data_IF_550815552139
#
_entry.id   IF_550815552139
#
_cell.length_a   1.000
_cell.length_b   1.000
_cell.length_c   1.000
_cell.angle_alpha   90.00
_cell.angle_beta   90.00
_cell.angle_gamma   90.00
#
_symmetry.space_group_name_H-M   'P 1'
#
loop_
_entity.id
_entity.type
_entity.pdbx_description
1 polymer ?
#
# COMPACT_ATOMS: atom_id res chain seq x y z
N UNK A 1 18.39 18.24 5.56
CA UNK A 1 17.25 17.60 5.46
C UNK A 1 15.88 17.69 4.76
N UNK A 2 15.41 19.08 5.08
CA UNK A 2 14.60 19.69 4.58
C UNK A 2 14.27 19.63 3.09
N UNK A 3 15.66 20.33 2.50
CA UNK A 3 15.89 20.79 1.18
C UNK A 3 16.03 19.44 0.07
N UNK A 4 16.98 18.39 1.18
CA UNK A 4 16.40 16.63 0.14
C UNK A 4 15.13 16.25 -0.12
N UNK A 5 14.43 16.26 1.12
CA UNK A 5 12.91 15.98 0.93
C UNK A 5 11.62 16.35 -0.01
N UNK A 6 12.52 18.03 -0.45
CA UNK A 6 11.58 18.85 -1.52
C UNK A 6 12.22 18.31 -2.22
N UNK A 7 13.20 18.17 -2.71
CA UNK A 7 13.94 17.85 -4.15
C UNK A 7 13.44 16.21 -4.58
N UNK A 8 13.57 15.87 -3.67
CA UNK A 8 12.95 14.18 -3.95
C UNK A 8 11.72 14.04 -4.34
N UNK A 9 10.42 14.76 -3.51
CA UNK A 9 9.37 15.06 -3.47
C UNK A 9 8.59 15.93 -5.13
N UNK A 10 10.07 16.63 -5.31
CA UNK A 10 9.20 17.73 -6.60
C UNK A 10 10.03 16.69 -7.95
N UNK A 11 10.41 15.75 -8.02
CA UNK A 11 11.32 15.21 -8.70
C UNK A 11 10.36 13.75 -9.01
N UNK A 12 9.93 13.34 -8.22
CA UNK A 12 9.14 12.21 -8.13
C UNK A 12 7.76 11.69 -8.15
N UNK A 13 6.99 13.03 -7.71
CA UNK A 13 5.70 13.02 -8.30
C UNK A 13 5.38 13.50 -9.39
N UNK A 14 6.22 14.21 -10.29
CA UNK A 14 5.81 14.48 -11.36
C UNK A 14 6.22 13.17 -12.02
N UNK A 15 7.12 12.53 -11.92
CA UNK A 15 7.57 11.23 -12.73
C UNK A 15 6.52 10.42 -12.24
N UNK A 16 6.29 9.91 -11.20
CA UNK A 16 5.31 8.83 -11.16
C UNK A 16 3.76 9.10 -11.73
N UNK A 17 3.37 10.44 -11.83
CA UNK A 17 2.14 11.10 -12.57
C UNK A 17 2.92 11.02 -14.04
N UNK A 18 3.63 11.18 -14.63
CA UNK A 18 3.94 10.93 -16.20
C UNK A 18 4.09 9.59 -16.29
N UNK A 19 4.73 8.62 -15.56
CA UNK A 19 4.85 6.87 -15.27
C UNK A 19 3.61 6.48 -15.60
N UNK A 20 2.56 7.09 -14.84
CA UNK A 20 0.92 6.61 -14.79
C UNK A 20 0.05 7.45 -15.90
N UNK A 21 0.65 8.17 -16.52
CA UNK A 21 -0.40 8.63 -17.72
C UNK A 21 0.12 8.28 -19.10
N UNK A 22 1.20 8.23 -19.13
CA UNK A 22 2.15 7.62 -20.24
C UNK A 22 2.30 6.43 -20.58
N UNK A 23 2.81 5.69 -19.96
CA UNK A 23 2.92 4.71 -19.76
C UNK A 23 1.97 3.80 -20.07
N UNK A 24 1.83 2.80 -21.08
CA UNK A 24 0.58 1.76 -21.93
C UNK A 24 0.60 0.78 -20.47
N UNK A 25 -0.47 -0.06 -20.47
CA UNK A 25 -1.07 -0.89 -19.28
C UNK A 25 -0.14 -2.12 -19.00
N UNK A 26 0.70 -2.54 -20.56
CA UNK A 26 1.63 -3.34 -19.88
C UNK A 26 3.10 -2.74 -18.90
N UNK A 27 2.86 -1.68 -19.46
CA UNK A 27 4.51 -0.91 -18.92
C UNK A 27 3.96 -0.36 -17.32
N UNK A 28 3.06 0.17 -17.03
CA UNK A 28 2.41 0.58 -16.41
C UNK A 28 2.04 -0.79 -15.38
N UNK A 29 1.77 -2.12 -15.75
CA UNK A 29 1.72 -3.23 -15.26
C UNK A 29 2.91 -3.76 -14.07
N UNK A 30 4.24 -3.83 -15.11
CA UNK A 30 5.12 -4.30 -15.07
C UNK A 30 6.01 -2.69 -13.89
N UNK A 31 5.73 -1.96 -14.10
CA UNK A 31 6.44 -0.60 -13.72
C UNK A 31 5.94 -1.28 -11.79
N UNK A 32 4.99 -1.32 -11.60
CA UNK A 32 3.57 -1.42 -10.27
C UNK A 32 4.47 -2.65 -9.76
N UNK A 33 4.86 -3.61 -10.88
CA UNK A 33 5.08 -4.77 -9.89
C UNK A 33 6.66 -4.79 -9.28
N UNK A 34 7.22 -4.25 -9.96
CA UNK A 34 8.73 -3.77 -9.64
C UNK A 34 8.46 -2.88 -8.37
N UNK A 35 7.74 -2.01 -8.29
CA UNK A 35 7.49 -1.32 -6.63
C UNK A 35 6.72 -2.09 -5.73
N UNK A 36 6.15 -2.93 -5.88
CA UNK A 36 5.37 -4.40 -5.00
C UNK A 36 6.12 -5.35 -5.28
N UNK A 37 7.31 -5.64 -5.65
CA UNK A 37 8.52 -6.38 -5.07
C UNK A 37 9.16 -5.73 -4.55
N UNK A 38 9.55 -4.58 -4.26
CA UNK A 38 10.66 -3.44 -3.32
C UNK A 38 9.57 -3.73 -2.27
N UNK A 39 8.49 -3.30 -2.03
CA UNK A 39 7.73 -3.47 -1.14
C UNK A 39 7.15 -5.00 -0.33
N UNK A 40 7.83 -5.78 -0.83
CA UNK A 40 7.71 -7.59 -0.74
C UNK A 40 9.07 -7.66 0.11
N UNK A 41 10.31 -7.26 -0.70
CA UNK A 41 11.74 -7.40 0.11
C UNK A 41 11.38 -6.80 1.40
N UNK A 42 11.32 -5.22 1.64
CA UNK A 42 10.98 -4.73 3.21
C UNK A 42 9.85 -5.77 3.83
N UNK A 43 9.06 -5.82 3.51
CA UNK A 43 7.83 -6.82 4.06
C UNK A 43 8.17 -8.19 4.53
N UNK A 44 9.49 -8.56 4.18
CA UNK A 44 10.24 -9.84 4.53
C UNK A 44 11.13 -9.77 5.38
N UNK A 45 11.55 -8.29 4.95
CA UNK A 45 12.59 -8.12 6.59
C UNK A 45 11.95 -7.55 7.92
N UNK A 46 10.68 -7.51 7.66
CA UNK A 46 9.58 -7.11 8.91
C UNK A 46 9.41 -8.56 9.67
N UNK A 47 9.77 -9.80 9.08
CA UNK A 47 9.16 -11.01 9.19
C UNK A 47 10.58 -11.56 10.47
N UNK A 48 10.39 -11.62 11.64
CA UNK A 48 11.62 -12.38 12.57
C UNK A 48 12.39 -13.53 12.52
N UNK A 49 13.57 -13.45 12.07
CA UNK A 49 14.53 -14.59 12.28
C UNK A 49 14.37 -15.48 10.81
N UNK A 50 14.25 -14.56 9.73
CA UNK A 50 14.67 -14.66 8.26
C UNK A 50 15.66 -14.45 7.54
N UNK A 51 17.04 -15.26 7.08
CA UNK A 51 18.09 -14.50 6.32
C UNK A 51 17.68 -14.69 4.60
N UNK A 52 18.57 -14.06 4.03
CA UNK A 52 18.23 -13.82 2.58
C UNK A 52 17.39 -14.59 1.62
N UNK A 53 18.30 -15.92 2.01
CA UNK A 53 17.59 -17.23 1.16
C UNK A 53 15.70 -17.30 1.13
N UNK A 54 14.83 -16.80 2.86
CA UNK A 54 13.83 -16.66 2.52
C UNK A 54 13.31 -15.38 2.16
N UNK A 55 14.08 -14.12 1.90
CA UNK A 55 13.37 -12.72 1.15
C UNK A 55 13.43 -13.23 -0.25
N UNK A 56 14.47 -13.51 -0.59
CA UNK A 56 14.45 -14.04 -2.01
C UNK A 56 13.19 -15.56 -2.37
N UNK A 57 12.91 -16.27 -1.62
CA UNK A 57 11.53 -17.30 -1.77
C UNK A 57 10.50 -15.96 -2.02
N UNK A 58 10.48 -15.38 -1.25
CA UNK A 58 9.55 -15.09 -0.96
C UNK A 58 9.47 -13.57 -1.98
N UNK A 59 9.72 -12.93 -2.14
CA UNK A 59 10.12 -12.30 -3.41
C UNK A 59 9.99 -13.21 -4.83
N UNK A 60 10.46 -14.58 -4.68
CA UNK A 60 10.11 -15.36 -6.27
C UNK A 60 8.96 -15.18 -6.74
N UNK A 61 7.70 -15.69 -4.99
CA UNK A 61 6.62 -15.96 -4.86
C UNK A 61 5.90 -15.47 -5.50
N UNK A 62 5.99 -13.71 -4.98
CA UNK A 62 5.07 -12.81 -5.37
C UNK A 62 5.07 -12.40 -6.28
N UNK A 63 6.14 -12.50 -7.35
CA UNK A 63 7.04 -12.61 -9.07
C UNK A 63 5.92 -13.26 -9.43
N UNK A 64 5.55 -14.56 -9.34
CA UNK A 64 5.49 -15.49 -9.91
C UNK A 64 3.75 -15.71 -9.55
N UNK A 65 3.13 -14.71 -8.44
CA UNK A 65 1.72 -14.68 -8.65
C UNK A 65 1.38 -13.32 -9.21
N UNK A 66 2.05 -12.30 -9.66
CA UNK A 66 1.59 -11.05 -10.24
C UNK A 66 1.68 -11.64 -11.80
N UNK A 67 2.97 -12.39 -12.18
CA UNK A 67 2.81 -13.06 -13.29
C UNK A 67 1.68 -13.64 -13.74
N UNK A 68 1.25 -14.74 -12.76
CA UNK A 68 -0.19 -15.38 -13.04
C UNK A 68 -1.12 -14.46 -13.36
N UNK A 69 -1.21 -13.53 -11.55
CA UNK A 69 -2.72 -13.00 -12.27
C UNK A 69 -2.60 -12.05 -13.52
N UNK A 70 -1.37 -11.29 -13.96
CA UNK A 70 -1.17 -10.43 -15.67
C UNK A 70 -1.81 -11.44 -16.66
N UNK A 71 -1.87 -12.60 -16.63
CA UNK A 71 -2.23 -13.34 -17.57
C UNK A 71 -3.58 -14.17 -17.41
N UNK A 72 -4.26 -14.20 -16.09
CA UNK A 72 -5.50 -14.43 -15.34
C UNK A 72 -6.38 -13.47 -14.84
N UNK A 73 -6.97 -12.16 -15.72
CA UNK A 73 -7.26 -11.27 -15.57
C UNK A 73 -8.67 -11.65 -14.92
N UNK A 74 -9.49 -12.61 -15.00
CA UNK A 74 -10.86 -12.70 -14.51
C UNK A 74 -10.72 -13.12 -12.81
N UNK A 75 -9.58 -13.94 -12.54
CA UNK A 75 -8.92 -13.91 -11.23
C UNK A 75 -8.66 -12.09 -10.38
N UNK A 76 -7.54 -11.62 -11.06
CA UNK A 76 -7.42 -10.63 -11.01
C UNK A 76 -8.23 -9.15 -10.58
N UNK A 77 -9.37 -9.53 -11.38
CA UNK A 77 -10.32 -8.77 -10.95
C UNK A 77 -11.58 -8.61 -9.78
N UNK A 78 -11.33 -10.01 -9.47
CA UNK A 78 -11.89 -10.49 -7.84
C UNK A 78 -11.27 -10.26 -6.77
N UNK A 79 -9.49 -10.24 -6.93
CA UNK A 79 -8.77 -9.89 -6.04
C UNK A 79 -8.55 -8.77 -5.35
N UNK A 80 -9.44 -7.73 -5.84
CA UNK A 80 -9.51 -6.81 -4.74
C UNK A 80 -10.51 -6.72 -3.75
N UNK A 81 -11.93 -7.60 -4.46
CA UNK A 81 -12.91 -7.77 -3.15
C UNK A 81 -11.91 -8.50 -1.61
N UNK A 82 -11.32 -9.72 -2.24
CA UNK A 82 -10.34 -10.02 -1.12
C UNK A 82 -9.77 -9.17 0.12
N UNK A 83 -9.24 -8.22 -0.61
CA UNK A 83 -8.13 -6.85 -0.32
C UNK A 83 -9.25 -6.09 0.81
N UNK A 84 -10.14 -5.92 0.19
CA UNK A 84 -11.58 -5.49 1.17
C UNK A 84 -11.58 -6.49 2.27
N UNK A 85 -11.98 -7.19 2.03
CA UNK A 85 -12.29 -8.29 2.97
C UNK A 85 -11.15 -8.44 3.98
N UNK A 86 -9.75 -8.62 3.55
CA UNK A 86 -8.68 -8.33 5.06
C UNK A 86 -8.87 -7.14 5.49
N UNK A 87 -8.60 -5.71 4.66
CA UNK A 87 -8.92 -4.60 5.61
C UNK A 87 -9.91 -4.50 6.74
N UNK A 88 -10.89 -5.07 6.55
CA UNK A 88 -12.28 -5.18 7.54
C UNK A 88 -11.44 -6.10 8.27
N UNK A 89 -10.90 -7.63 8.03
CA UNK A 89 -10.53 -8.36 9.02
C UNK A 89 -8.84 -7.51 9.51
N UNK A 90 -7.96 -6.96 9.23
CA UNK A 90 -7.14 -6.18 10.03
C UNK A 90 -7.37 -5.39 10.32
N UNK A 91 -8.73 -4.77 10.11
CA UNK A 91 -8.70 -3.92 10.98
C UNK A 91 -9.30 -4.25 12.40
N UNK A 92 -10.42 -5.06 12.48
CA UNK A 92 -10.79 -5.72 13.68
C UNK A 92 -9.29 -6.62 14.36
N UNK A 93 -8.42 -7.13 13.77
CA UNK A 93 -7.41 -8.08 14.55
C UNK A 93 -6.66 -6.68 15.00
N UNK A 94 -6.34 -5.37 14.69
CA UNK A 94 -5.66 -4.29 15.29
C UNK A 94 -5.83 -4.31 16.20
N UNK A 95 -7.12 -4.49 17.31
CA UNK A 95 -8.16 -4.39 18.31
C UNK A 95 -7.22 -5.17 19.28
N UNK A 96 -6.60 -6.02 18.86
CA UNK A 96 -5.93 -7.33 19.52
C UNK A 96 -4.67 -6.89 19.81
N UNK A 97 -4.49 -7.01 21.11
CA UNK A 97 -2.41 -6.09 21.82
C UNK A 97 -1.50 -7.70 20.79
N UNK A 98 -2.13 -8.62 20.55
CA UNK A 98 -1.21 -10.13 20.74
C UNK A 98 -0.74 -9.88 19.09
N UNK A 99 -1.19 -9.02 18.05
CA UNK A 99 -0.45 -8.72 16.81
C UNK A 99 0.79 -8.99 16.17
N UNK A 100 1.31 -8.17 16.49
CA UNK A 100 3.10 -8.09 16.52
C UNK A 100 3.55 -9.54 16.96
N UNK A 101 2.85 -10.82 17.75
CA UNK A 101 3.37 -11.65 17.87
C UNK A 101 2.59 -12.89 17.24
N UNK A 102 1.94 -12.47 16.03
CA UNK A 102 1.54 -13.38 14.68
C UNK A 102 2.78 -14.77 14.23
N UNK A 103 2.53 -15.31 13.88
CA UNK A 103 3.32 -16.52 13.47
C UNK A 103 3.60 -16.33 11.83
N UNK A 104 4.94 -16.99 11.80
CA UNK A 104 5.53 -16.57 10.40
C UNK A 104 4.48 -16.67 9.32
N UNK A 105 3.70 -17.90 8.89
CA UNK A 105 2.82 -18.05 7.94
C UNK A 105 1.86 -16.52 7.66
N UNK A 106 1.26 -16.35 9.11
CA UNK A 106 0.20 -15.47 8.77
C UNK A 106 1.29 -14.25 8.68
N UNK A 107 2.27 -13.41 8.76
CA UNK A 107 2.87 -12.24 8.80
C UNK A 107 2.83 -12.77 6.96
N UNK A 108 4.06 -13.75 6.88
CA UNK A 108 3.82 -13.77 5.09
C UNK A 108 2.92 -13.83 3.84
N UNK A 109 1.65 -14.22 4.78
CA UNK A 109 0.24 -14.24 4.02
C UNK A 109 -0.64 -13.00 3.97
N UNK A 110 -0.58 -12.11 5.56
CA UNK A 110 -0.34 -10.59 5.31
C UNK A 110 0.07 -9.56 4.37
N UNK A 111 1.12 -9.83 4.01
CA UNK A 111 1.90 -9.43 2.80
C UNK A 111 1.21 -9.62 1.76
N UNK A 112 1.11 -11.01 1.46
CA UNK A 112 0.43 -10.70 -0.07
C UNK A 112 -1.04 -10.68 0.03
N UNK A 113 -1.98 -10.38 0.71
CA UNK A 113 -3.11 -9.78 1.17
C UNK A 113 -2.99 -8.36 0.94
N UNK A 114 -2.08 -7.84 1.35
CA UNK A 114 -2.13 -6.34 0.90
C UNK A 114 -1.60 -5.86 -0.54
N UNK A 115 -0.58 -6.79 -0.57
CA UNK A 115 0.32 -6.38 -2.00
C UNK A 115 -0.33 -6.77 -3.32
N UNK A 116 -0.97 -7.70 -2.89
CA UNK A 116 -1.34 -8.63 -4.77
C UNK A 116 -2.65 -7.37 -4.65
N UNK A 117 -3.52 -7.57 -3.81
CA UNK A 117 -4.56 -7.12 -4.10
C UNK A 117 -4.24 -5.69 -5.08
N UNK A 118 -3.91 -4.88 -3.90
CA UNK A 118 -3.20 -3.82 -4.38
C UNK A 118 -2.75 -3.52 -6.23
N UNK A 119 -1.23 -4.19 -6.47
CA UNK A 119 -1.41 -4.18 -7.82
C UNK A 119 -2.19 -4.44 -8.61
N UNK A 120 -3.12 -5.47 -8.30
CA UNK A 120 -4.45 -6.30 -9.17
C UNK A 120 -5.63 -5.07 -9.71
N UNK A 121 -5.78 -4.13 -8.55
CA UNK A 121 -7.13 -2.96 -8.43
C UNK A 121 -6.16 -1.78 -9.10
N UNK A 122 -4.76 -1.39 -8.98
CA UNK A 122 -4.23 -0.44 -9.63
C UNK A 122 -3.99 -0.33 -11.10
N UNK A 123 -3.68 -1.84 -11.57
CA UNK A 123 -3.57 -2.30 -13.12
C UNK A 123 -5.16 -2.57 -13.30
N UNK A 124 -6.29 -2.52 -12.82
CA UNK A 124 -7.73 -2.92 -12.87
C UNK A 124 -8.09 -1.07 -13.80
N UNK A 125 -7.65 -0.30 -12.69
CA UNK A 125 -8.38 1.25 -12.76
C UNK A 125 -7.18 1.48 -13.61
N UNK A 126 -6.00 1.66 -14.19
CA UNK A 126 -5.37 2.34 -15.48
C UNK A 126 -5.61 1.80 -16.04
N UNK A 127 -5.90 0.21 -16.78
CA UNK A 127 -6.53 -0.36 -18.11
C UNK A 127 -8.21 0.28 -18.29
N UNK A 128 -8.56 1.21 -17.31
CA UNK A 128 -9.99 2.13 -17.88
C UNK A 128 -9.61 3.44 -18.06
N UNK A 129 -8.90 4.08 -17.53
CA UNK A 129 -8.41 4.94 -17.33
C UNK A 129 -7.22 5.43 -16.51
N UNK A 130 -6.20 6.09 -17.01
CA UNK A 130 -4.82 6.27 -16.03
C UNK A 130 -5.40 7.46 -15.38
N UNK A 131 -6.32 8.23 -15.57
CA UNK A 131 -6.38 9.70 -14.78
C UNK A 131 -7.06 9.37 -13.60
N UNK A 132 -7.51 8.12 -13.30
CA UNK A 132 -8.41 7.59 -12.31
C UNK A 132 -7.47 6.90 -11.37
N UNK A 133 -6.21 6.48 -11.39
CA UNK A 133 -5.25 6.53 -10.80
C UNK A 133 -4.42 7.47 -10.23
N UNK A 134 -4.24 8.44 -11.14
CA UNK A 134 -3.57 9.61 -10.56
C UNK A 134 -4.31 10.65 -9.14
N UNK A 135 -5.96 10.61 -9.79
CA UNK A 135 -7.16 10.79 -9.16
C UNK A 135 -6.83 10.24 -7.68
N UNK A 136 -6.62 9.28 -7.79
CA UNK A 136 -7.12 8.17 -6.62
C UNK A 136 -5.18 8.48 -5.87
N UNK A 137 -3.73 8.86 -6.17
CA UNK A 137 -3.23 9.09 -5.69
C UNK A 137 -3.27 10.52 -4.80
N UNK A 138 -4.00 11.30 -5.68
CA UNK A 138 -4.25 12.52 -5.28
C UNK A 138 -5.12 12.77 -4.28
N UNK A 139 -5.91 11.47 -4.39
CA UNK A 139 -7.68 11.53 -2.80
C UNK A 139 -6.15 11.05 -1.20
N UNK A 140 -5.46 10.12 -1.90
CA UNK A 140 -4.06 9.43 -0.68
C UNK A 140 -3.51 10.90 0.11
N UNK A 141 -2.79 11.46 -1.06
CA UNK A 141 -2.06 12.08 -0.87
C UNK A 141 -2.57 13.41 0.13
N UNK A 142 -4.02 14.02 -0.42
CA UNK A 142 -4.46 15.13 0.20
C UNK A 142 -5.26 14.45 1.52
N UNK A 143 -5.48 13.63 1.85
CA UNK A 143 -5.84 12.89 2.72
C UNK A 143 -5.40 12.87 3.78
N UNK A 144 -3.53 11.95 3.57
CA UNK A 144 -2.86 12.20 4.66
C UNK A 144 -1.95 13.83 5.14
N UNK A 145 -2.01 14.67 4.22
CA UNK A 145 -2.17 15.91 4.30
C UNK A 145 -3.07 16.60 5.23
N UNK A 146 -4.50 16.46 5.22
CA UNK A 146 -5.10 16.81 5.70
C UNK A 146 -5.45 16.00 7.20
N UNK A 147 -5.29 14.72 7.42
CA UNK A 147 -4.86 14.11 8.66
C UNK A 147 -3.79 14.26 9.72
N UNK A 148 -2.61 14.84 9.06
CA UNK A 148 -1.22 15.60 9.17
C UNK A 148 -1.76 16.91 9.81
N UNK A 149 -2.46 17.67 9.03
CA UNK A 149 -2.34 19.42 9.93
C UNK A 149 -3.75 19.19 11.08
N UNK A 150 -4.62 18.42 10.53
CA UNK A 150 -5.96 18.55 11.51
C UNK A 150 -5.37 17.95 12.72
N UNK A 151 -4.82 16.57 12.71
CA UNK A 151 -4.51 16.02 13.97
C UNK A 151 -3.32 16.70 14.95
N UNK A 152 -2.43 17.52 13.99
CA UNK A 152 -1.45 18.07 14.89
C UNK A 152 -2.02 19.37 15.66
N UNK A 153 -3.13 19.92 15.13
CA UNK A 153 -3.24 20.87 15.61
C UNK A 153 -4.98 20.54 16.56
N UNK A 154 -5.65 19.48 16.05
CA UNK A 154 -6.60 19.31 17.29
C UNK A 154 -7.03 18.02 17.57
N UNK A 155 -5.76 17.08 17.37
CA UNK A 155 -6.06 15.64 18.02
C UNK A 155 -5.27 15.30 19.01
N UNK A 156 -6.19 16.33 20.10
CA UNK A 156 -6.04 15.77 21.62
C UNK A 156 -6.55 13.71 21.99
N UNK A 157 -7.47 12.87 21.02
CA UNK A 157 -7.71 11.56 21.27
C UNK A 157 -7.04 11.40 20.06
N UNK A 158 -6.43 10.07 20.70
CA UNK A 158 -5.77 9.23 20.22
C UNK A 158 -5.81 8.25 19.27
N UNK A 159 -6.33 8.22 18.37
CA UNK A 159 -6.67 6.69 17.60
C UNK A 159 -5.91 5.30 18.10
N UNK A 160 -5.46 5.00 18.19
CA UNK A 160 -4.70 3.28 18.34
C UNK A 160 -3.33 3.66 19.11
N UNK A 161 -3.21 4.11 20.32
CA UNK A 161 -2.05 4.24 21.15
C UNK A 161 -1.02 2.94 21.04
N UNK A 162 -1.75 1.73 21.12
CA UNK A 162 -0.69 0.83 21.31
C UNK A 162 0.00 0.62 19.63
N UNK A 163 -0.77 0.63 18.55
CA UNK A 163 -0.15 0.13 17.15
C UNK A 163 0.43 1.76 16.66
N UNK A 164 0.56 2.59 16.69
CA UNK A 164 0.41 4.26 15.62
C UNK A 164 0.16 5.27 16.67
N UNK A 165 1.12 5.89 17.56
CA UNK A 165 1.25 6.52 18.81
C UNK A 165 0.80 8.28 17.97
N UNK A 166 1.06 8.09 16.97
CA UNK A 166 0.78 9.53 16.42
C UNK A 166 -0.24 9.41 15.64
N UNK A 167 -1.14 8.46 15.92
CA UNK A 167 -2.56 8.75 15.04
C UNK A 167 -3.61 9.11 15.78
N UNK A 168 -4.70 9.64 15.41
CA UNK A 168 -5.94 11.01 16.40
C UNK A 168 -7.10 11.18 15.53
N UNK A 169 -7.88 10.86 16.43
CA UNK A 169 -9.12 10.96 15.45
C UNK A 169 -9.38 12.63 14.53
N UNK A 170 -9.42 13.22 15.21
CA UNK A 170 -9.35 14.92 14.67
C UNK A 170 -8.63 14.70 13.20
N UNK A 171 -7.59 13.92 13.29
CA UNK A 171 -6.77 13.19 12.12
C UNK A 171 -7.42 12.85 11.33
N UNK A 172 -7.72 11.58 11.59
CA UNK A 172 -8.69 11.14 10.99
C UNK A 172 -10.24 11.70 9.98
N UNK A 173 -10.74 12.45 11.02
CA UNK A 173 -11.46 13.06 10.10
C UNK A 173 -11.08 14.26 9.15
N UNK A 174 -10.14 15.18 9.59
CA UNK A 174 -9.42 15.77 8.43
C UNK A 174 -9.06 15.20 7.37
N UNK A 175 -8.41 14.46 7.39
CA UNK A 175 -8.44 13.07 6.25
C UNK A 175 -9.58 12.92 5.66
N UNK A 176 -10.63 12.59 6.02
CA UNK A 176 -11.74 12.20 5.10
C UNK A 176 -12.62 13.43 5.04
N UNK A 177 -12.81 14.52 5.00
CA UNK A 177 -13.44 15.32 4.81
C UNK A 177 -12.47 16.11 3.57
N UNK A 178 -10.99 15.92 3.25
CA UNK A 178 -10.15 17.09 2.97
C UNK A 178 -10.34 15.65 1.40
N UNK A 179 -10.00 14.12 1.45
CA UNK A 179 -10.33 13.59 0.56
C UNK A 179 -11.81 13.78 -0.06
#
# INVERSE_FOLDING_TARGET
MLKQRVVTAVVLAPLVVAAVLFAPAAGFAVGLAVVVLVGAWEWAALIPAEGAPYRVAYLVVIAALLAGLYHCPAVAQQLPLLGVAWWVLAGLWLAFPEVGRAARPIKAVTGMLVLLPCWAALVAIHAQDPVRVVFLLALIWVADIGAYFVGRRFGQRKLAPRVSPGKTWAGTWGGLILS
#
